data_IF_876936013128
#
_entry.id   IF_876936013128
#
_cell.length_a   1.000
_cell.length_b   1.000
_cell.length_c   1.000
_cell.angle_alpha   90.00
_cell.angle_beta   90.00
_cell.angle_gamma   90.00
#
_symmetry.space_group_name_H-M   'P 1'
#
loop_
_entity.id
_entity.type
_entity.pdbx_description
1 polymer ?
#
# COMPACT_ATOMS: atom_id res chain seq x y z
N UNK A 1 1.17 49.00 3.20
CA UNK A 1 0.37 48.27 4.12
C UNK A 1 -0.74 47.06 3.80
N UNK A 2 -0.62 46.39 2.46
CA UNK A 2 -1.31 46.10 1.99
C UNK A 2 -1.79 43.87 2.71
N UNK A 3 -3.08 44.06 3.41
CA UNK A 3 -2.68 42.72 4.19
C UNK A 3 -3.81 41.84 2.82
N UNK A 4 -2.75 40.56 2.40
CA UNK A 4 -3.47 39.51 2.29
C UNK A 4 -4.28 39.03 2.55
N UNK A 5 -5.40 39.18 2.01
CA UNK A 5 -6.41 38.35 3.53
C UNK A 5 -6.47 36.80 2.68
N UNK A 6 -5.69 35.83 3.54
CA UNK A 6 -5.69 34.58 3.24
C UNK A 6 -6.73 33.86 2.93
N UNK A 7 -7.26 33.54 1.79
CA UNK A 7 -8.78 32.86 1.74
C UNK A 7 -8.72 31.33 1.50
N UNK A 8 -9.45 30.81 3.01
CA UNK A 8 -9.49 29.13 3.21
C UNK A 8 -9.67 28.56 1.46
N UNK A 9 -8.97 28.14 1.07
CA UNK A 9 -9.15 27.39 0.05
C UNK A 9 -9.56 25.87 0.90
N UNK A 10 -11.09 25.86 1.07
CA UNK A 10 -11.21 23.73 1.33
C UNK A 10 -10.65 23.16 0.31
N UNK A 11 -9.08 22.94 0.39
CA UNK A 11 -8.75 21.83 -0.12
C UNK A 11 -9.27 20.38 -0.10
N UNK A 12 -10.16 20.15 -0.58
CA UNK A 12 -10.52 18.56 -0.80
C UNK A 12 -9.77 17.55 -0.75
N UNK A 13 -8.21 17.38 -0.09
CA UNK A 13 -7.27 16.57 -0.15
C UNK A 13 -7.14 15.18 0.59
N UNK A 14 -8.26 15.61 1.49
CA UNK A 14 -8.62 14.38 2.63
C UNK A 14 -8.93 13.14 1.84
N UNK A 15 -9.84 13.43 0.83
CA UNK A 15 -9.95 12.08 -0.10
C UNK A 15 -9.36 12.32 -1.34
N UNK A 16 -8.13 12.71 -1.31
CA UNK A 16 -6.53 12.19 -2.26
C UNK A 16 -6.01 11.83 -1.44
N UNK A 17 -5.71 11.77 -0.17
CA UNK A 17 -5.10 11.18 0.59
C UNK A 17 -4.63 9.54 0.88
N UNK A 18 -5.90 8.84 1.33
CA UNK A 18 -6.54 7.46 1.32
C UNK A 18 -6.33 7.46 -0.45
N UNK A 19 -6.72 8.09 -1.47
CA UNK A 19 -6.33 7.13 -2.65
C UNK A 19 -5.21 7.04 -3.42
N UNK A 20 -4.14 8.06 -2.47
CA UNK A 20 -2.60 8.14 -2.90
C UNK A 20 -1.98 7.05 -1.87
N UNK A 21 -2.67 7.04 -0.83
CA UNK A 21 -2.18 6.01 0.18
C UNK A 21 -2.17 4.52 -0.61
N UNK A 22 -3.66 4.18 -1.18
CA UNK A 22 -3.91 2.67 -1.24
C UNK A 22 -3.18 2.69 -3.37
N UNK A 23 -3.05 3.66 -3.79
CA UNK A 23 -2.34 3.75 -5.22
C UNK A 23 -0.76 3.06 -4.76
N UNK A 24 -0.31 3.80 -4.24
CA UNK A 24 1.46 3.73 -3.75
C UNK A 24 1.29 2.59 -3.12
N UNK A 25 0.65 2.17 -1.56
CA UNK A 25 0.30 0.53 -1.63
C UNK A 25 0.13 -0.23 -2.01
N UNK A 26 -0.61 -0.26 -3.16
CA UNK A 26 -0.83 -1.52 -4.41
C UNK A 26 0.65 -1.30 -5.58
N UNK A 27 1.04 -0.79 -5.69
CA UNK A 27 2.22 -0.63 -6.45
C UNK A 27 3.82 -1.60 -5.85
N UNK A 28 3.19 -1.16 -4.32
CA UNK A 28 4.71 -1.40 -3.36
C UNK A 28 4.22 -2.67 -3.23
N UNK A 29 3.22 -3.21 -2.68
CA UNK A 29 2.48 -4.24 -2.57
C UNK A 29 2.67 -5.54 -3.77
N UNK A 30 2.55 -5.01 -5.16
CA UNK A 30 2.61 -6.33 -5.89
C UNK A 30 4.26 -6.30 -6.32
N UNK A 31 5.06 -5.54 -6.38
CA UNK A 31 6.64 -6.12 -5.93
C UNK A 31 6.67 -6.41 -4.90
N UNK A 32 6.20 -6.13 -3.87
CA UNK A 32 7.12 -6.82 -2.87
C UNK A 32 6.41 -8.30 -2.82
N UNK A 33 5.25 -8.54 -2.97
CA UNK A 33 4.74 -10.09 -3.07
C UNK A 33 5.09 -10.82 -4.38
N UNK A 34 5.48 -9.90 -5.67
CA UNK A 34 5.96 -10.96 -6.32
C UNK A 34 7.58 -11.30 -6.21
N UNK A 35 8.21 -10.34 -5.82
CA UNK A 35 9.60 -10.68 -4.81
C UNK A 35 9.77 -11.84 -4.04
N UNK A 36 8.63 -11.72 -3.44
CA UNK A 36 8.39 -12.98 -2.01
C UNK A 36 8.22 -14.16 -3.22
N UNK A 37 7.28 -14.31 -3.98
CA UNK A 37 6.96 -15.39 -4.32
C UNK A 37 7.75 -15.97 -5.35
N UNK A 38 8.89 -14.92 -6.00
CA UNK A 38 9.85 -15.80 -6.62
C UNK A 38 11.02 -16.44 -5.70
N UNK A 39 11.36 -15.81 -5.08
CA UNK A 39 11.99 -15.73 -3.85
C UNK A 39 11.90 -17.12 -2.95
N UNK A 40 10.45 -17.32 -2.94
CA UNK A 40 10.20 -18.90 -2.38
C UNK A 40 9.76 -20.17 -3.49
N UNK A 41 9.65 -19.53 -4.84
CA UNK A 41 10.28 -20.37 -6.16
C UNK A 41 11.14 -21.02 -6.28
N UNK A 42 12.14 -19.76 -6.11
CA UNK A 42 13.67 -20.04 -6.26
C UNK A 42 14.49 -21.61 -5.41
N UNK A 43 13.36 -20.91 -3.85
CA UNK A 43 13.98 -22.24 -2.77
C UNK A 43 13.52 -23.40 -3.33
N UNK A 44 12.68 -23.48 -4.32
CA UNK A 44 12.09 -24.95 -4.89
C UNK A 44 11.25 -25.57 -3.98
N UNK A 45 10.31 -24.83 -3.19
CA UNK A 45 9.36 -25.26 -2.85
C UNK A 45 8.29 -25.62 -3.34
N UNK A 46 7.11 -26.11 -3.16
CA UNK A 46 6.11 -26.90 -3.56
C UNK A 46 5.43 -25.93 -3.89
N UNK A 47 4.51 -26.07 -4.75
CA UNK A 47 3.16 -25.16 -5.32
C UNK A 47 2.56 -24.78 -4.51
N UNK A 48 1.71 -25.61 -3.79
CA UNK A 48 1.05 -25.25 -2.40
C UNK A 48 1.82 -24.15 -1.53
N UNK A 49 2.62 -24.37 -1.22
CA UNK A 49 3.48 -23.31 -0.59
C UNK A 49 3.65 -21.91 -1.31
N UNK A 50 3.85 -22.09 -2.09
CA UNK A 50 4.07 -20.66 -3.20
C UNK A 50 2.72 -19.83 -3.26
N UNK A 51 1.92 -20.91 -3.24
CA UNK A 51 0.40 -19.93 -3.30
C UNK A 51 -0.26 -19.54 -2.02
N UNK A 52 0.41 -20.29 -1.25
CA UNK A 52 -0.43 -20.15 0.29
C UNK A 52 0.91 -18.99 0.45
N UNK A 53 2.20 -18.37 0.64
CA UNK A 53 2.68 -17.27 0.83
C UNK A 53 2.41 -16.33 -0.04
N UNK A 54 2.20 -16.45 -1.36
CA UNK A 54 1.09 -15.10 -2.10
C UNK A 54 0.00 -14.71 -1.62
N UNK A 55 -0.92 -15.87 -0.99
CA UNK A 55 -2.10 -15.42 -0.46
C UNK A 55 -2.13 -14.50 0.89
N UNK A 56 -0.61 -15.24 1.86
CA UNK A 56 -0.87 -14.45 2.90
C UNK A 56 0.13 -13.11 2.93
N UNK A 57 1.06 -13.04 1.95
CA UNK A 57 1.89 -12.03 1.67
C UNK A 57 0.49 -10.93 1.19
N UNK A 58 -0.61 -10.55 0.24
CA UNK A 58 -0.92 -9.85 -0.38
C UNK A 58 -2.26 -9.60 0.93
N UNK A 59 -2.74 -10.42 1.93
CA UNK A 59 -3.58 -10.03 2.88
C UNK A 59 -2.44 -9.59 3.98
N UNK A 60 -1.50 -9.61 4.24
CA UNK A 60 -0.80 -9.59 5.02
C UNK A 60 -0.41 -7.43 4.83
N UNK A 61 -0.09 -7.48 3.57
CA UNK A 61 0.25 -6.46 2.45
C UNK A 61 -0.82 -5.62 2.79
N UNK A 62 -2.09 -5.60 2.40
CA UNK A 62 -3.00 -5.04 2.60
C UNK A 62 -3.32 -4.56 3.93
N UNK A 63 -3.64 -5.30 4.82
CA UNK A 63 -3.75 -5.10 6.33
C UNK A 63 -2.66 -4.20 6.96
N UNK A 64 -1.62 -4.03 6.53
CA UNK A 64 -0.29 -3.09 7.00
C UNK A 64 -0.67 -1.37 6.45
N UNK A 65 -1.08 -1.78 5.06
CA UNK A 65 -1.16 0.24 4.16
C UNK A 65 -2.70 0.17 5.13
N UNK A 66 -4.09 -0.74 5.54
CA UNK A 66 -4.99 0.15 6.23
C UNK A 66 -4.65 0.02 7.82
N UNK A 67 -3.68 -0.14 8.21
CA UNK A 67 -2.78 -0.07 9.44
C UNK A 67 -2.46 1.68 9.65
N UNK A 68 -1.70 1.28 8.15
CA UNK A 68 -1.08 2.75 8.40
C UNK A 68 -1.75 3.80 7.97
N UNK A 69 -2.37 4.03 7.42
CA UNK A 69 -3.67 5.08 7.20
C UNK A 69 -4.61 4.86 8.45
N UNK A 70 -4.31 4.03 9.46
CA UNK A 70 -5.66 4.83 10.52
C UNK A 70 -4.75 4.45 11.49
N UNK A 71 -3.11 4.86 11.59
CA UNK A 71 -2.19 5.50 12.81
C UNK A 71 -1.86 6.91 11.97
N UNK A 72 -1.67 6.94 10.64
CA UNK A 72 -0.77 8.46 10.22
C UNK A 72 -1.99 9.57 10.15
#
# INVERSE_FOLDING_TARGET
MSRHSRHPELHRSERVGWLRAAVLGANDGIVSVAGLVVGVAASGAPASTILATGVAGTVAGAMAMAAGEYVS
#
